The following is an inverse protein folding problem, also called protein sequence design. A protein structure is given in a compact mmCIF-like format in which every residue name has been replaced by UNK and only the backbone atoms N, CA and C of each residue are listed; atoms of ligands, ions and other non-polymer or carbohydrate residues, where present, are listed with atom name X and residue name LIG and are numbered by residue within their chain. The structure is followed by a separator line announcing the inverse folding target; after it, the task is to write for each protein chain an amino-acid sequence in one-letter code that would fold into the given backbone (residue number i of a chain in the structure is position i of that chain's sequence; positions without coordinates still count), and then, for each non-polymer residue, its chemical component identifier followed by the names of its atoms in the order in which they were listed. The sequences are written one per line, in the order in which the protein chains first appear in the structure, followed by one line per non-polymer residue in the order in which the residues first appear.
data_IF_688493363018
#
_entry.id   IF_688493363018
#
_cell.length_a   1.000
_cell.length_b   1.000
_cell.length_c   1.000
_cell.angle_alpha   90.00
_cell.angle_beta   90.00
_cell.angle_gamma   90.00
#
_symmetry.space_group_name_H-M   'P 1'
#
loop_
_entity.id
_entity.type
_entity.pdbx_description
1 polymer ?
#
# COMPACT_ATOMS: atom_id res chain seq x y z
N UNK A 1 28.87 10.65 -20.34
CA UNK A 1 29.49 10.44 -19.15
C UNK A 1 29.95 8.35 -18.88
N UNK A 2 31.32 8.47 -19.11
CA UNK A 2 31.69 7.21 -18.81
C UNK A 2 31.32 7.01 -16.81
N UNK A 3 31.42 5.30 -16.36
CA UNK A 3 30.88 5.05 -15.68
C UNK A 3 32.55 5.12 -14.65
N UNK A 4 33.00 5.81 -13.20
CA UNK A 4 33.89 5.49 -12.85
C UNK A 4 34.20 4.09 -11.69
N UNK A 5 32.94 3.60 -11.98
CA UNK A 5 32.95 2.34 -11.57
C UNK A 5 31.95 1.65 -11.94
N UNK A 6 32.65 -0.16 -12.41
CA UNK A 6 31.16 -0.26 -13.05
C UNK A 6 31.26 -2.10 -11.81
N UNK A 7 30.07 -3.03 -11.76
CA UNK A 7 30.05 -3.61 -11.16
C UNK A 7 28.85 -4.54 -12.04
N UNK A 8 28.80 -5.75 -12.20
CA UNK A 8 27.78 -6.68 -13.14
C UNK A 8 26.30 -5.86 -13.45
N UNK A 9 25.50 -5.27 -12.14
CA UNK A 9 24.37 -4.97 -12.11
C UNK A 9 24.40 -2.85 -11.23
N UNK A 10 25.26 -2.92 -11.66
CA UNK A 10 25.19 -1.41 -11.30
C UNK A 10 26.64 -0.81 -11.66
N UNK A 11 26.79 0.74 -11.72
CA UNK A 11 27.35 1.94 -12.32
C UNK A 11 27.26 2.79 -11.43
N UNK A 12 28.64 3.46 -11.14
CA UNK A 12 28.93 4.71 -10.67
C UNK A 12 29.54 5.89 -11.16
N UNK A 13 28.76 6.87 -11.62
CA UNK A 13 29.10 8.02 -11.74
C UNK A 13 29.61 9.37 -10.99
N UNK A 14 30.20 10.50 -11.38
CA UNK A 14 30.11 11.45 -10.64
C UNK A 14 28.42 11.98 -10.88
N UNK A 15 27.95 12.84 -9.77
CA UNK A 15 26.90 13.38 -9.81
C UNK A 15 25.97 14.19 -11.21
N UNK A 16 24.83 14.16 -12.02
CA UNK A 16 24.95 15.09 -13.33
C UNK A 16 24.18 16.28 -12.08
N UNK A 17 23.90 15.74 -10.99
CA UNK A 17 22.70 17.34 -10.33
C UNK A 17 23.99 18.02 -9.58
N UNK A 18 25.14 17.79 -9.26
CA UNK A 18 25.87 18.72 -8.85
C UNK A 18 27.59 18.35 -9.03
N UNK A 19 28.54 19.25 -8.22
CA UNK A 19 30.00 19.54 -8.67
C UNK A 19 30.06 18.16 -7.67
N UNK A 20 31.20 17.16 -8.17
CA UNK A 20 31.69 16.27 -6.70
C UNK A 20 33.17 15.52 -7.57
N UNK A 21 33.88 15.47 -7.05
CA UNK A 21 35.33 14.52 -7.18
C UNK A 21 35.28 12.79 -6.96
N UNK A 22 34.52 12.64 -6.26
CA UNK A 22 34.00 11.20 -6.25
C UNK A 22 32.61 10.62 -6.62
N UNK A 23 32.46 9.93 -7.37
CA UNK A 23 31.65 9.34 -7.87
C UNK A 23 30.58 8.51 -6.81
N UNK A 24 29.22 9.49 -6.57
CA UNK A 24 28.29 8.94 -5.58
C UNK A 24 27.13 8.51 -6.35
N UNK A 25 26.94 8.88 -7.11
CA UNK A 25 25.41 8.42 -8.42
C UNK A 25 25.64 7.17 -9.20
N UNK A 26 24.73 6.73 -8.22
CA UNK A 26 24.74 5.13 -8.56
C UNK A 26 23.51 4.94 -9.52
N UNK A 27 23.62 4.18 -10.28
CA UNK A 27 22.49 3.42 -11.71
C UNK A 27 22.29 1.88 -11.39
N UNK A 28 21.44 1.31 -10.74
CA UNK A 28 21.23 0.03 -11.01
C UNK A 28 20.72 -0.19 -11.88
N UNK A 29 21.44 -1.13 -13.13
CA UNK A 29 21.03 -1.66 -14.78
C UNK A 29 19.58 -3.02 -14.16
N UNK A 30 19.88 -3.39 -13.08
CA UNK A 30 18.67 -4.44 -12.79
C UNK A 30 17.72 -3.84 -12.72
N UNK A 31 17.33 -2.56 -11.72
CA UNK A 31 16.07 -1.97 -11.24
C UNK A 31 15.64 -0.82 -12.41
N UNK A 32 16.33 -0.72 -12.98
CA UNK A 32 16.61 0.33 -13.80
C UNK A 32 16.28 1.65 -13.16
N UNK A 33 17.21 2.20 -11.78
CA UNK A 33 16.71 3.06 -10.99
C UNK A 33 18.06 3.96 -10.68
N UNK A 34 18.14 4.98 -10.36
CA UNK A 34 19.18 6.09 -10.27
C UNK A 34 19.36 6.32 -8.32
N UNK A 35 20.13 6.60 -7.87
CA UNK A 35 20.71 7.12 -6.63
C UNK A 35 21.76 7.85 -6.35
N UNK A 36 21.28 9.18 -5.98
CA UNK A 36 22.67 9.96 -5.60
C UNK A 36 22.58 9.98 -4.22
N UNK A 37 23.77 9.32 -3.97
CA UNK A 37 24.06 9.12 -2.29
C UNK A 37 24.62 10.63 -2.20
N UNK A 38 24.93 11.59 -2.37
CA UNK A 38 25.28 13.07 -1.81
C UNK A 38 23.97 13.78 -1.95
N UNK A 39 22.63 13.48 -2.05
CA UNK A 39 21.44 14.23 -2.14
C UNK A 39 21.02 13.16 -2.00
N UNK A 40 20.90 12.33 -1.05
CA UNK A 40 19.81 11.49 -0.93
C UNK A 40 18.71 11.34 -1.36
N UNK A 41 18.69 11.48 -2.61
CA UNK A 41 17.83 11.55 -3.60
C UNK A 41 18.08 10.15 -4.62
N UNK A 42 16.90 9.87 -5.46
CA UNK A 42 16.69 8.59 -6.43
C UNK A 42 15.59 8.67 -7.04
N UNK A 43 15.81 7.84 -8.32
CA UNK A 43 14.09 7.61 -9.41
C UNK A 43 14.36 6.71 -10.25
N UNK A 44 13.68 6.56 -11.02
CA UNK A 44 13.63 6.00 -12.52
C UNK A 44 14.33 6.81 -13.80
N UNK A 45 14.05 6.58 -14.92
CA UNK A 45 14.90 7.49 -16.17
C UNK A 45 14.05 8.70 -15.53
N UNK A 46 12.83 9.26 -15.92
CA UNK A 46 11.72 10.12 -15.79
C UNK A 46 12.55 11.13 -14.68
N UNK A 47 12.59 10.31 -13.72
CA UNK A 47 13.00 11.20 -12.23
C UNK A 47 13.96 11.71 -12.43
N UNK A 48 14.95 11.44 -13.41
CA UNK A 48 16.11 12.32 -13.62
C UNK A 48 16.43 12.78 -14.57
N UNK A 49 15.55 13.01 -15.27
CA UNK A 49 15.07 14.26 -16.91
C UNK A 49 14.93 15.04 -15.84
N UNK A 50 13.28 14.97 -15.38
CA UNK A 50 12.97 16.28 -14.40
C UNK A 50 13.97 16.64 -13.21
N UNK A 51 14.76 16.10 -12.62
CA UNK A 51 15.97 16.36 -12.09
C UNK A 51 17.08 17.47 -12.54
N UNK A 52 17.35 16.57 -14.07
CA UNK A 52 18.62 17.24 -14.76
C UNK A 52 18.01 18.56 -15.09
N UNK A 53 16.82 18.86 -15.64
CA UNK A 53 16.13 19.50 -16.54
C UNK A 53 15.79 20.77 -15.54
N UNK A 54 15.29 20.60 -14.55
CA UNK A 54 14.68 21.31 -14.04
C UNK A 54 13.07 21.70 -14.33
N UNK A 55 12.38 20.87 -14.37
CA UNK A 55 10.90 20.97 -15.63
C UNK A 55 10.07 20.32 -14.73
N UNK A 56 8.85 20.04 -15.10
CA UNK A 56 7.73 19.44 -15.14
C UNK A 56 7.76 17.79 -15.58
N UNK A 57 7.20 16.85 -14.90
CA UNK A 57 6.66 15.72 -15.51
C UNK A 57 6.56 15.92 -16.64
N UNK A 58 5.36 16.45 -17.40
CA UNK A 58 5.03 16.80 -18.67
C UNK A 58 5.77 17.31 -19.68
N UNK A 59 6.63 18.26 -19.37
CA UNK A 59 7.62 18.65 -20.36
C UNK A 59 8.89 17.82 -20.32
N UNK A 60 9.10 16.82 -19.11
CA UNK A 60 10.34 16.18 -19.21
C UNK A 60 9.68 14.66 -20.86
N UNK A 61 8.73 14.00 -19.96
CA UNK A 61 7.56 13.36 -21.61
C UNK A 61 8.12 13.83 -22.78
N UNK A 62 7.39 15.07 -23.01
CA UNK A 62 7.90 16.25 -24.15
C UNK A 62 9.09 15.89 -24.72
N UNK A 63 10.28 16.38 -23.89
CA UNK A 63 11.30 16.10 -24.26
C UNK A 63 11.92 14.74 -24.87
N UNK A 64 11.07 14.10 -24.15
CA UNK A 64 11.48 12.31 -24.27
C UNK A 64 11.19 11.91 -25.52
N UNK A 65 9.73 12.83 -25.93
CA UNK A 65 9.49 12.04 -27.59
C UNK A 65 10.46 12.77 -28.39
N UNK A 66 10.43 14.29 -28.22
CA UNK A 66 11.21 15.26 -28.89
C UNK A 66 12.85 14.88 -29.51
N UNK A 67 13.22 14.20 -28.64
CA UNK A 67 14.76 13.86 -28.69
C UNK A 67 14.84 12.33 -28.90
N UNK A 68 13.94 11.47 -28.57
CA UNK A 68 13.84 10.00 -29.01
C UNK A 68 13.88 9.88 -30.52
N UNK A 69 15.18 10.02 -30.98
CA UNK A 69 14.63 9.34 -32.64
C UNK A 69 15.04 8.28 -32.70
N UNK A 70 13.81 7.47 -33.41
CA UNK A 70 13.39 5.87 -33.51
C UNK A 70 13.83 5.40 -31.91
N UNK A 71 13.14 5.07 -30.96
CA UNK A 71 12.42 3.89 -29.94
C UNK A 71 11.08 3.73 -31.13
N UNK A 72 11.48 3.16 -32.39
CA UNK A 72 10.89 2.48 -32.25
C UNK A 72 10.27 1.00 -31.59
N UNK A 73 9.22 1.00 -30.89
CA UNK A 73 8.50 -0.04 -29.98
C UNK A 73 8.55 -1.19 -30.72
N UNK A 74 9.38 -2.20 -30.99
CA UNK A 74 9.61 -3.31 -31.27
C UNK A 74 9.35 -3.87 -29.86
N UNK A 75 8.00 -4.28 -29.58
CA UNK A 75 8.04 -5.05 -29.11
C UNK A 75 8.64 -5.93 -29.10
N UNK A 76 10.12 -5.62 -28.50
CA UNK A 76 11.16 -6.99 -28.04
C UNK A 76 10.11 -7.69 -26.77
N UNK A 77 9.48 -8.87 -27.77
CA UNK A 77 9.12 -9.75 -26.51
C UNK A 77 10.08 -9.94 -25.33
N UNK A 78 10.40 -8.95 -24.54
CA UNK A 78 10.49 -8.84 -23.51
C UNK A 78 9.84 -10.21 -22.77
N UNK A 79 10.32 -11.24 -22.59
CA UNK A 79 10.04 -12.52 -21.64
C UNK A 79 9.85 -11.09 -20.57
N UNK A 80 8.29 -10.93 -20.50
CA UNK A 80 7.68 -10.22 -19.30
C UNK A 80 8.59 -10.92 -17.93
N UNK A 81 9.44 -10.35 -17.46
CA UNK A 81 9.99 -10.53 -15.94
C UNK A 81 8.71 -10.69 -15.55
N UNK A 82 8.42 -12.11 -15.46
CA UNK A 82 7.38 -12.19 -14.73
C UNK A 82 6.44 -11.64 -13.60
N UNK A 83 6.13 -10.35 -13.88
CA UNK A 83 5.40 -9.60 -12.56
C UNK A 83 4.86 -10.95 -12.17
N UNK A 84 4.95 -11.40 -11.21
CA UNK A 84 4.43 -12.54 -10.35
C UNK A 84 3.22 -12.24 -10.20
N UNK A 85 2.28 -12.27 -10.62
CA UNK A 85 0.95 -11.54 -10.38
C UNK A 85 0.35 -12.69 -9.67
N UNK A 86 -0.14 -12.20 -8.33
CA UNK A 86 -1.06 -13.40 -7.29
C UNK A 86 -2.50 -13.48 -7.93
N UNK A 87 -2.22 -15.20 -7.91
CA UNK A 87 -3.70 -15.65 -8.52
C UNK A 87 -4.35 -16.30 -7.78
N UNK A 88 -4.79 -16.05 -7.59
CA UNK A 88 -6.37 -16.79 -6.42
C UNK A 88 -6.34 -18.27 -6.63
N UNK A 89 -6.18 -19.10 -6.15
CA UNK A 89 -6.10 -20.33 -6.60
C UNK A 89 -7.83 -20.79 -6.37
N UNK A 90 -7.95 -21.25 -5.04
CA UNK A 90 -9.40 -21.30 -3.92
C UNK A 90 -9.11 -20.23 -2.45
N UNK A 91 -10.80 -20.31 -2.40
CA UNK A 91 -10.92 -19.28 -0.68
C UNK A 91 -11.61 -20.53 0.19
N UNK A 92 -11.89 -20.66 1.53
CA UNK A 92 -12.58 -21.15 2.34
C UNK A 92 -12.34 -20.37 3.39
N UNK A 93 -12.99 -21.43 4.54
CA UNK A 93 -12.97 -20.67 6.20
C UNK A 93 -11.80 -20.85 6.27
N UNK A 94 -11.14 -19.97 7.36
CA UNK A 94 -9.90 -20.09 8.13
C UNK A 94 -10.03 -21.01 8.58
N UNK A 95 -9.05 -22.11 8.34
CA UNK A 95 -8.94 -23.71 8.89
C UNK A 95 -7.65 -23.88 8.94
N UNK A 96 -6.43 -23.31 8.40
CA UNK A 96 -5.19 -23.80 8.56
C UNK A 96 -4.43 -22.96 9.48
N UNK A 97 -4.44 -24.16 10.76
CA UNK A 97 -3.40 -23.98 11.76
C UNK A 97 -2.30 -22.32 12.18
N UNK A 98 -1.42 -22.21 10.98
CA UNK A 98 -0.66 -21.43 10.70
C UNK A 98 -0.91 -19.81 11.05
N UNK A 99 -2.63 -20.21 10.07
CA UNK A 99 -3.34 -18.54 10.08
C UNK A 99 -3.74 -18.29 11.72
N UNK A 100 -4.81 -19.30 12.11
CA UNK A 100 -5.29 -19.44 13.31
C UNK A 100 -4.10 -19.11 14.53
N UNK A 101 -3.18 -19.43 14.61
CA UNK A 101 -1.76 -18.63 14.83
C UNK A 101 -1.42 -17.31 15.22
N UNK A 102 -1.29 -16.81 13.30
CA UNK A 102 -1.07 -15.50 13.16
C UNK A 102 -1.77 -14.80 13.73
N UNK A 103 -3.46 -14.65 13.65
CA UNK A 103 -4.15 -14.48 14.52
C UNK A 103 -4.05 -13.99 15.72
N UNK A 104 -4.02 -15.19 16.28
CA UNK A 104 -3.79 -15.41 18.19
C UNK A 104 -2.67 -14.27 18.11
N UNK A 105 -1.39 -14.40 17.53
CA UNK A 105 -0.48 -13.67 17.28
C UNK A 105 -0.49 -12.02 17.41
N UNK A 106 -1.65 -11.73 16.48
CA UNK A 106 -2.02 -10.21 16.12
C UNK A 106 -3.42 -9.95 17.59
N UNK A 107 -3.48 -11.00 18.82
CA UNK A 107 -4.72 -10.82 19.38
C UNK A 107 -6.07 -11.12 19.07
N UNK A 108 -6.42 -11.27 17.39
CA UNK A 108 -7.56 -11.00 17.12
C UNK A 108 -7.83 -12.76 17.44
N UNK A 109 -9.53 -12.68 17.46
CA UNK A 109 -9.86 -14.31 17.75
C UNK A 109 -10.80 -14.65 16.31
N UNK A 110 -10.65 -15.63 16.09
CA UNK A 110 -11.11 -16.73 14.48
C UNK A 110 -12.09 -16.35 14.15
N UNK A 111 -13.45 -16.19 15.40
CA UNK A 111 -14.90 -15.86 15.40
C UNK A 111 -14.82 -14.28 15.11
N UNK A 112 -13.76 -13.24 15.68
CA UNK A 112 -13.73 -12.10 15.10
C UNK A 112 -13.42 -11.82 13.22
N UNK A 113 -12.42 -12.83 12.68
CA UNK A 113 -11.82 -12.38 11.15
C UNK A 113 -12.94 -13.07 10.61
N UNK A 114 -13.65 -14.16 10.89
CA UNK A 114 -14.14 -15.31 9.83
C UNK A 114 -15.49 -14.81 9.23
N UNK A 115 -15.98 -13.90 9.62
CA UNK A 115 -17.23 -12.90 9.07
C UNK A 115 -16.80 -12.19 7.91
N UNK A 116 -15.67 -11.75 7.66
CA UNK A 116 -14.71 -10.68 6.86
C UNK A 116 -13.71 -11.41 6.48
N UNK A 117 -13.38 -12.41 6.57
CA UNK A 117 -11.62 -12.49 6.32
C UNK A 117 -11.73 -14.23 5.77
N UNK A 118 -11.39 -15.01 4.01
CA UNK A 118 -11.20 -16.02 4.05
C UNK A 118 -9.95 -16.51 4.69
N UNK A 119 -9.65 -17.79 4.48
CA UNK A 119 -7.95 -18.39 4.01
C UNK A 119 -8.17 -18.21 2.38
N UNK A 120 -6.85 -17.50 1.96
CA UNK A 120 -7.03 -17.57 0.38
C UNK A 120 -5.63 -18.37 -0.07
N UNK A 121 -6.10 -19.52 -0.55
CA UNK A 121 -5.04 -20.38 -1.33
C UNK A 121 -4.42 -19.33 -3.05
N UNK A 122 -3.24 -19.29 -2.95
CA UNK A 122 -2.73 -18.20 -4.25
C UNK A 122 -1.21 -18.76 -4.71
N UNK A 123 -1.27 -18.59 -6.28
CA UNK A 123 0.44 -18.70 -6.91
C UNK A 123 1.16 -17.71 -6.53
N UNK A 124 2.23 -17.61 -6.40
CA UNK A 124 3.00 -16.85 -6.89
C UNK A 124 4.30 -16.84 -7.13
N UNK A 125 4.70 -16.68 -8.02
CA UNK A 125 5.66 -17.14 -8.62
C UNK A 125 6.13 -18.33 -8.99
N UNK A 126 4.72 -18.81 -9.48
CA UNK A 126 5.12 -20.31 -9.50
C UNK A 126 5.08 -21.41 -8.40
N UNK A 127 4.77 -20.72 -6.91
CA UNK A 127 4.76 -21.74 -6.12
C UNK A 127 3.28 -20.88 -5.26
N UNK A 128 3.02 -21.94 -4.67
CA UNK A 128 1.43 -21.83 -4.08
C UNK A 128 1.87 -21.74 -2.21
N UNK A 129 1.08 -20.60 -2.03
CA UNK A 129 1.08 -19.85 -0.76
C UNK A 129 -0.60 -19.75 0.17
N UNK A 130 -0.65 -20.08 1.18
CA UNK A 130 -1.62 -19.46 1.86
C UNK A 130 -1.57 -18.42 2.65
N UNK A 131 -2.94 -17.36 2.65
CA UNK A 131 -2.88 -16.17 3.30
C UNK A 131 -4.41 -15.88 4.33
N UNK A 132 -4.81 -14.88 5.22
CA UNK A 132 -5.93 -14.45 5.57
C UNK A 132 -5.88 -13.58 4.72
N UNK A 133 -7.29 -13.79 4.07
CA UNK A 133 -7.81 -12.59 2.99
C UNK A 133 -8.86 -11.70 2.95
N UNK A 134 -8.68 -10.59 2.66
CA UNK A 134 -9.81 -9.60 2.78
C UNK A 134 -10.74 -9.15 1.47
N UNK A 135 -11.51 -9.40 0.65
CA UNK A 135 -12.08 -9.55 -0.76
C UNK A 135 -12.30 -7.85 -0.27
N UNK A 136 -11.90 -7.20 -1.83
CA UNK A 136 -12.49 -5.56 -1.93
C UNK A 136 -13.42 -5.56 -2.99
N UNK A 137 -14.09 -4.58 -3.20
CA UNK A 137 -15.11 -4.37 -3.88
C UNK A 137 -15.28 -4.37 -5.31
N UNK A 138 -14.10 -4.57 -6.05
CA UNK A 138 -13.81 -5.24 -7.19
C UNK A 138 -13.11 -6.80 -7.46
N UNK A 139 -13.61 -7.77 -6.12
CA UNK A 139 -12.70 -8.90 -6.23
C UNK A 139 -11.14 -9.15 -6.57
N UNK A 140 -10.99 -8.11 -6.07
CA UNK A 140 -9.25 -8.35 -5.52
C UNK A 140 -9.05 -8.45 -3.96
N UNK A 141 -8.05 -9.17 -3.43
CA UNK A 141 -7.75 -10.02 -2.20
C UNK A 141 -6.82 -9.10 -1.64
N UNK A 142 -7.01 -8.39 -0.03
CA UNK A 142 -5.87 -8.06 0.90
C UNK A 142 -5.10 -9.39 1.25
N UNK A 143 -3.75 -9.67 1.06
CA UNK A 143 -3.24 -11.08 1.93
C UNK A 143 -1.91 -11.05 2.78
N UNK A 144 -2.13 -11.80 3.68
CA UNK A 144 -1.87 -11.17 4.89
C UNK A 144 -1.56 -12.70 5.44
N UNK A 145 -0.09 -12.75 5.89
CA UNK A 145 0.53 -14.37 6.50
C UNK A 145 1.53 -13.69 7.45
N UNK A 146 2.25 -14.54 8.08
CA UNK A 146 3.34 -14.16 9.72
C UNK A 146 5.00 -13.86 8.12
N UNK A 147 4.21 -13.94 7.12
CA UNK A 147 5.47 -13.93 6.47
C UNK A 147 5.70 -13.19 4.86
N UNK A 148 4.04 -12.84 4.46
CA UNK A 148 3.63 -12.49 3.44
C UNK A 148 2.90 -11.37 3.78
N UNK A 149 2.69 -9.85 3.03
CA UNK A 149 1.92 -8.82 2.58
C UNK A 149 1.92 -8.44 1.16
N UNK A 150 0.55 -8.81 0.66
CA UNK A 150 0.63 -8.79 -0.40
C UNK A 150 -1.14 -8.31 -0.54
N UNK A 151 -1.39 -8.24 -2.32
CA UNK A 151 -3.04 -7.87 -2.84
C UNK A 151 -2.54 -8.47 -4.24
N UNK A 152 -4.12 -9.15 -4.33
CA UNK A 152 -4.46 -9.76 -5.56
C UNK A 152 -4.47 -8.44 -6.61
N UNK A 153 -4.38 -8.77 -7.83
CA UNK A 153 -5.74 -7.69 -8.49
C UNK A 153 -6.75 -8.19 -8.79
N UNK A 154 -7.77 -7.06 -8.95
CA UNK A 154 -7.82 -5.46 -9.44
C UNK A 154 -7.55 -5.08 -7.97
N UNK A 155 -6.83 -3.82 -7.31
CA UNK A 155 -6.22 -3.55 -6.20
C UNK A 155 -7.47 -2.43 -5.79
N UNK A 156 -8.40 -2.36 -4.93
CA UNK A 156 -9.16 -1.47 -4.28
C UNK A 156 -9.42 -1.47 -3.00
N UNK A 157 -10.11 -0.16 -2.37
CA UNK A 157 -10.29 -0.80 -1.36
C UNK A 157 -12.12 -1.60 -0.78
N UNK A 158 -11.61 -2.17 0.40
CA UNK A 158 -13.12 -2.91 1.11
C UNK A 158 -14.04 -1.92 1.54
N UNK A 159 -15.36 -1.95 0.97
CA UNK A 159 -16.18 -1.79 1.48
C UNK A 159 -17.33 -2.79 2.10
N UNK A 160 -17.87 -2.33 3.00
CA UNK A 160 -18.65 -3.53 3.65
C UNK A 160 -20.11 -2.42 4.23
N UNK A 161 -21.34 -2.69 3.47
CA UNK A 161 -22.42 -2.12 3.39
C UNK A 161 -23.23 -2.68 4.61
N UNK A 162 -23.73 -1.90 5.14
CA UNK A 162 -24.90 -1.98 6.28
C UNK A 162 -26.56 -1.41 6.02
N UNK A 163 -25.98 -0.50 5.61
CA UNK A 163 -27.18 0.71 5.20
C UNK A 163 -27.51 1.47 6.61
N UNK A 164 -25.97 2.12 7.44
CA UNK A 164 -25.78 2.50 8.78
C UNK A 164 -25.56 3.97 7.88
N UNK A 165 -25.58 5.42 9.15
CA UNK A 165 -25.67 6.58 8.78
C UNK A 165 -24.54 6.84 9.36
N UNK A 166 -23.77 5.59 9.93
CA UNK A 166 -22.17 6.36 10.81
C UNK A 166 -21.05 5.10 9.91
N UNK A 167 -20.43 5.70 9.33
CA UNK A 167 -19.19 5.21 8.44
C UNK A 167 -17.95 5.20 9.23
N UNK A 168 -17.02 3.97 9.42
CA UNK A 168 -15.92 3.88 10.01
C UNK A 168 -14.85 3.36 8.61
N UNK A 169 -13.83 4.13 9.27
CA UNK A 169 -12.74 4.13 7.89
C UNK A 169 -11.47 3.78 8.84
N UNK A 170 -10.70 2.56 8.31
CA UNK A 170 -9.27 2.18 8.86
C UNK A 170 -8.23 2.21 7.32
N UNK A 171 -7.17 2.28 7.71
CA UNK A 171 -6.22 1.78 6.82
C UNK A 171 -5.83 0.45 6.33
N UNK A 172 -5.81 -0.43 7.13
CA UNK A 172 -5.50 -2.08 7.00
C UNK A 172 -6.53 -2.83 7.29
N UNK A 173 -6.31 -4.04 7.05
CA UNK A 173 -6.85 -5.64 7.48
C UNK A 173 -6.70 -5.46 8.59
N UNK A 174 -5.81 -5.46 9.32
CA UNK A 174 -5.49 -5.74 10.74
C UNK A 174 -5.54 -4.47 11.79
N UNK A 175 -5.94 -3.20 11.48
CA UNK A 175 -6.49 -2.39 12.07
C UNK A 175 -8.23 -2.35 11.84
N UNK A 176 -8.59 -2.71 10.54
CA UNK A 176 -10.08 -2.97 11.45
C UNK A 176 -10.87 -4.12 11.76
N UNK A 177 -9.75 -4.93 12.06
CA UNK A 177 -9.88 -6.65 12.57
C UNK A 177 -9.52 -6.26 14.47
N UNK A 178 -9.05 -5.26 14.83
CA UNK A 178 -8.74 -4.52 15.87
C UNK A 178 -9.44 -3.66 16.74
N UNK A 179 -10.12 -2.90 15.52
CA UNK A 179 -11.30 -2.01 15.98
C UNK A 179 -12.15 -3.44 15.93
N UNK A 180 -12.67 -4.51 15.48
CA UNK A 180 -13.84 -5.27 15.74
C UNK A 180 -13.50 -6.00 16.90
N UNK A 181 -12.62 -5.99 17.45
CA UNK A 181 -12.15 -6.69 18.64
C UNK A 181 -12.49 -6.38 20.05
N UNK A 182 -11.62 -4.80 19.43
CA UNK A 182 -11.95 -3.45 20.78
C UNK A 182 -13.40 -2.80 21.04
N UNK A 183 -14.02 -2.67 19.53
CA UNK A 183 -15.65 -1.94 19.28
C UNK A 183 -16.25 -2.82 19.04
N UNK A 184 -16.70 -4.16 19.05
CA UNK A 184 -17.69 -4.64 18.48
C UNK A 184 -18.99 -4.50 18.15
N UNK A 185 -19.13 -4.07 18.77
CA UNK A 185 -20.89 -3.30 18.61
C UNK A 185 -20.79 -2.53 17.38
N UNK A 186 -19.68 -1.18 18.19
CA UNK A 186 -20.04 0.27 17.01
C UNK A 186 -19.77 -0.71 15.34
N UNK A 187 -18.65 -1.64 15.00
CA UNK A 187 -18.17 -2.12 13.85
C UNK A 187 -19.64 -2.95 13.71
N UNK A 188 -20.71 -3.49 14.05
CA UNK A 188 -21.46 -4.19 13.50
C UNK A 188 -22.60 -3.15 13.35
N UNK A 189 -22.88 -2.29 13.91
CA UNK A 189 -24.34 -1.32 13.42
C UNK A 189 -23.17 -0.25 12.50
N UNK A 190 -22.10 0.04 12.25
CA UNK A 190 -21.46 0.89 11.21
C UNK A 190 -21.61 0.22 9.75
N UNK A 191 -21.26 0.90 8.51
CA UNK A 191 -20.85 0.69 7.24
C UNK A 191 -19.34 0.96 7.54
N UNK A 192 -18.12 0.29 6.60
CA UNK A 192 -16.98 0.23 7.09
C UNK A 192 -16.31 0.06 5.44
N UNK A 193 -15.22 0.97 5.81
CA UNK A 193 -14.52 0.92 4.69
C UNK A 193 -12.91 0.62 4.62
N UNK A 194 -12.09 -0.38 4.55
CA UNK A 194 -10.73 -0.37 4.79
C UNK A 194 -10.03 0.03 3.49
N UNK A 195 -9.45 1.03 3.64
CA UNK A 195 -8.93 1.28 2.65
C UNK A 195 -7.81 0.85 1.77
N UNK A 196 -7.16 -0.17 2.55
CA UNK A 196 -5.78 -1.16 2.17
C UNK A 196 -4.77 -0.38 1.68
N UNK A 197 -4.86 1.21 1.41
CA UNK A 197 -3.66 1.53 1.01
C UNK A 197 -4.44 3.18 0.91
N UNK A 198 -3.60 4.01 1.25
CA UNK A 198 -4.04 5.41 1.58
C UNK A 198 -3.99 5.94 0.23
N UNK A 199 -3.56 5.40 -0.91
CA UNK A 199 -3.90 6.12 -2.49
C UNK A 199 -5.40 5.95 -2.76
N UNK A 200 -6.14 4.97 -2.09
CA UNK A 200 -7.71 5.40 -2.27
C UNK A 200 -8.23 5.84 -1.59
N UNK A 201 -7.98 7.01 -0.85
CA UNK A 201 -8.56 8.13 -0.16
C UNK A 201 -9.40 8.98 -1.05
N UNK A 202 -8.23 9.18 -2.02
CA UNK A 202 -9.25 10.09 -3.12
C UNK A 202 -10.75 9.34 -3.74
N UNK A 203 -10.47 8.03 -4.05
CA UNK A 203 -11.57 7.79 -4.19
C UNK A 203 -12.67 7.33 -3.38
N UNK A 204 -12.31 6.73 -2.42
CA UNK A 204 -13.88 6.57 -1.78
C UNK A 204 -14.41 8.37 -0.66
N UNK A 205 -14.26 9.66 -1.40
CA UNK A 205 -14.76 10.63 -0.83
C UNK A 205 -16.03 10.60 -1.96
N UNK A 206 -16.44 9.76 -3.20
CA UNK A 206 -17.93 9.75 -3.13
C UNK A 206 -18.58 9.38 -2.63
N UNK A 207 -18.38 8.50 -1.62
CA UNK A 207 -19.16 8.06 -0.70
C UNK A 207 -19.46 8.62 0.64
N UNK A 208 -18.65 9.69 0.96
CA UNK A 208 -18.22 10.34 2.44
C UNK A 208 -19.28 11.03 2.63
N UNK A 209 -20.42 12.00 1.29
CA UNK A 209 -21.28 12.92 1.73
C UNK A 209 -22.72 11.80 2.20
N UNK A 210 -22.78 10.85 2.00
CA UNK A 210 -23.58 10.11 2.28
C UNK A 210 -24.14 9.53 3.89
N UNK A 211 -23.00 10.25 4.81
CA UNK A 211 -22.99 9.72 6.13
C UNK A 211 -23.34 11.02 7.24
N UNK A 212 -23.77 10.60 7.91
CA UNK A 212 -24.11 11.73 9.32
C UNK A 212 -22.78 12.28 10.55
N UNK A 213 -21.89 10.61 10.68
CA UNK A 213 -21.04 10.28 11.34
C UNK A 213 -20.11 9.58 10.16
N UNK A 214 -18.26 10.22 10.77
CA UNK A 214 -17.31 9.59 9.06
C UNK A 214 -16.59 9.61 10.51
N UNK A 215 -15.81 8.07 11.38
CA UNK A 215 -15.13 8.17 12.07
C UNK A 215 -13.45 7.49 11.78
N UNK A 216 -12.53 8.23 11.91
CA UNK A 216 -10.92 7.86 11.28
C UNK A 216 -10.34 7.28 12.14
N UNK A 217 -9.55 6.21 11.48
CA UNK A 217 -9.02 5.20 12.10
C UNK A 217 -7.70 4.83 11.32
N UNK A 218 -6.69 6.03 11.16
CA UNK A 218 -5.37 5.72 10.18
C UNK A 218 -4.30 5.30 11.63
N UNK A 219 -3.23 4.86 10.66
CA UNK A 219 -2.20 5.24 11.48
C UNK A 219 -1.47 6.71 12.12
N UNK A 220 -0.95 6.32 13.63
CA UNK A 220 -0.05 7.38 13.35
C UNK A 220 1.29 7.55 12.74
N UNK A 221 1.49 8.15 12.01
CA UNK A 221 2.28 7.97 10.93
C UNK A 221 2.43 9.51 10.02
N UNK A 222 3.06 10.21 9.46
CA UNK A 222 3.04 11.25 8.85
C UNK A 222 2.06 10.77 7.98
N UNK A 223 1.94 10.04 7.07
CA UNK A 223 1.16 9.74 5.76
C UNK A 223 -0.54 9.18 6.38
N UNK A 224 -0.74 8.47 7.30
CA UNK A 224 -2.18 8.63 8.16
C UNK A 224 -2.33 10.24 8.33
N UNK A 225 -2.02 10.72 9.20
CA UNK A 225 -1.65 12.33 9.48
C UNK A 225 -2.14 13.28 8.47
N UNK A 226 -1.82 13.02 7.13
CA UNK A 226 -2.00 14.01 5.80
C UNK A 226 -3.05 13.75 5.39
N UNK A 227 -3.51 12.22 5.77
CA UNK A 227 -5.07 11.30 4.78
C UNK A 227 -6.04 12.19 5.87
N UNK A 228 -5.87 12.28 7.24
CA UNK A 228 -6.82 12.60 8.32
C UNK A 228 -7.01 13.99 8.20
N UNK A 229 -6.23 14.53 7.80
CA UNK A 229 -6.16 16.27 7.66
C UNK A 229 -7.05 16.69 6.69
N UNK A 230 -6.94 15.77 5.08
CA UNK A 230 -7.72 16.36 4.08
C UNK A 230 -8.62 15.44 4.02
N UNK A 231 -9.39 14.75 4.45
CA UNK A 231 -10.80 14.54 5.44
C UNK A 231 -11.32 15.18 6.29
N UNK A 232 -10.85 15.55 7.06
CA UNK A 232 -11.34 16.35 8.24
C UNK A 232 -11.82 17.72 7.31
N UNK A 233 -10.55 18.16 6.67
CA UNK A 233 -10.81 19.78 6.32
C UNK A 233 -11.96 19.74 4.86
N UNK A 234 -12.54 18.42 4.43
CA UNK A 234 -13.64 18.48 2.87
C UNK A 234 -14.97 17.96 4.23
N UNK A 235 -14.95 16.89 5.09
CA UNK A 235 -16.09 16.77 5.81
C UNK A 235 -16.31 17.37 7.12
N UNK A 236 -17.20 17.70 7.29
CA UNK A 236 -17.30 18.54 8.98
C UNK A 236 -17.79 17.46 10.02
N UNK A 237 -18.32 16.63 9.51
CA UNK A 237 -18.68 14.92 9.99
C UNK A 237 -18.42 14.23 10.35
N UNK A 238 -16.78 14.40 10.00
CA UNK A 238 -15.32 13.29 10.56
C UNK A 238 -15.27 13.51 11.50
N UNK A 239 -14.82 12.77 12.47
CA UNK A 239 -13.60 12.78 13.86
C UNK A 239 -12.72 12.06 13.57
N UNK A 240 -11.67 12.22 14.19
CA UNK A 240 -10.35 11.49 13.84
C UNK A 240 -10.24 11.17 15.42
N UNK A 241 -10.05 9.34 15.79
CA UNK A 241 -10.49 8.89 16.61
C UNK A 241 -9.43 7.82 17.07
N UNK A 242 -8.13 8.85 16.31
CA UNK A 242 -6.56 8.26 16.63
C UNK A 242 -6.02 8.82 18.46
N UNK A 243 -6.82 10.00 18.82
CA UNK A 243 -6.46 10.23 20.14
C UNK A 243 -7.14 8.51 21.05
N UNK A 244 -7.75 7.68 20.87
CA UNK A 244 -7.77 6.37 21.28
C UNK A 244 -6.61 5.61 21.35
N UNK A 245 -5.44 5.75 20.84
CA UNK A 245 -4.82 5.04 20.51
C UNK A 245 -3.12 5.65 20.39
N UNK A 246 -3.14 6.67 20.74
CA UNK A 246 -2.10 8.04 20.85
C UNK A 246 -0.56 7.91 20.51
N UNK A 247 -0.31 6.78 21.57
CA UNK A 247 0.73 6.13 21.97
C UNK A 247 0.97 4.77 21.16
N UNK A 248 0.53 4.48 20.29
CA UNK A 248 0.10 3.44 19.73
C UNK A 248 0.71 3.57 18.03
N UNK A 249 2.08 2.85 17.19
CA UNK A 249 1.46 3.23 15.63
C UNK A 249 0.31 3.10 15.03
N UNK A 250 -0.69 2.34 15.56
CA UNK A 250 -1.60 1.66 14.72
C UNK A 250 -2.74 1.02 16.34
N UNK A 251 -4.23 0.55 15.80
CA UNK A 251 -4.96 0.29 16.29
C UNK A 251 -4.49 -1.33 16.75
N UNK A 252 -3.69 -2.16 15.58
CA UNK A 252 -3.49 -3.81 16.28
C UNK A 252 -2.30 -3.58 17.00
N UNK A 253 -0.90 -2.18 16.73
CA UNK A 253 0.10 -2.19 17.95
C UNK A 253 -1.01 -2.26 19.62
N UNK A 254 -2.26 -1.50 19.72
CA UNK A 254 -2.83 -1.43 20.49
C UNK A 254 -3.32 -2.45 21.42
N UNK A 255 -4.09 -3.03 20.53
CA UNK A 255 -4.58 -4.22 20.63
C UNK A 255 -3.87 -5.36 21.17
N UNK A 256 -2.43 -5.61 20.89
CA UNK A 256 -1.29 -6.34 21.06
C UNK A 256 -0.63 -5.73 22.54
N UNK A 257 -0.60 -4.72 22.97
CA UNK A 257 -0.30 -4.52 24.30
C UNK A 257 -1.31 -4.16 25.08
N UNK A 258 -2.56 -4.18 25.18
CA UNK A 258 -3.42 -4.24 26.21
C UNK A 258 -3.24 -5.55 26.72
N UNK A 259 -2.28 -5.18 27.99
CA UNK A 259 -3.03 -6.22 29.17
C UNK A 259 -4.43 -6.80 29.16
N UNK A 260 -5.32 -7.73 29.06
CA UNK A 260 -6.11 -8.38 29.93
C UNK A 260 -6.36 -8.11 31.64
#
# INVERSE_FOLDING_TARGET
HFPSRTREKEAWFLSPLRSETKASFKVSLKMNRWYDHGLGNGGNGLDLIVAIKNCSVKQALKFLEDNCVSFSFQQQNFKSSIVSKIEVLKTKKIAQEALIQYLAKRKIPVKIAQPYCKEVWFSYSGKEYFAIGLENHLGGWELRNNYFKGSSSPKSYTYIKRRSKTLLITEGLFDFLSLAVLEEDLVKASDIIILNSLTFTNKIKVHLSNYENILLYFDNDPAGDKATAEILKLFRNATDERDSYKNYKDLNEKLMQCKK
#
